data_IF_083236436424
#
_entry.id   IF_083236436424
#
_cell.length_a   1.000
_cell.length_b   1.000
_cell.length_c   1.000
_cell.angle_alpha   90.00
_cell.angle_beta   90.00
_cell.angle_gamma   90.00
#
_symmetry.space_group_name_H-M   'P 1'
#
loop_
_entity.id
_entity.type
_entity.pdbx_description
1 polymer ?
#
# COMPACT_ATOMS: atom_id res chain seq x y z
N UNK A 1 -6.42 -11.09 -5.16
CA UNK A 1 -5.45 -11.83 -3.89
C UNK A 1 -4.16 -11.38 -4.21
N UNK A 2 -3.41 -12.36 -4.94
CA UNK A 2 -2.14 -12.44 -5.21
C UNK A 2 -1.13 -11.39 -5.28
N UNK A 3 -1.48 -10.26 -5.82
CA UNK A 3 -0.41 -8.83 -6.10
C UNK A 3 -0.61 -8.03 -4.35
N UNK A 4 -1.84 -8.11 -3.87
CA UNK A 4 -2.08 -7.22 -3.16
C UNK A 4 -3.24 -7.88 -1.66
N UNK A 5 -3.10 -9.26 -1.46
CA UNK A 5 -3.03 -9.96 -0.62
C UNK A 5 -2.88 -9.60 0.92
N UNK A 6 -1.59 -9.19 1.10
CA UNK A 6 -0.84 -9.12 2.14
C UNK A 6 -1.43 -7.16 2.47
N UNK A 7 -2.13 -6.40 1.93
CA UNK A 7 -2.38 -4.88 2.35
C UNK A 7 -3.98 -5.55 2.50
N UNK A 8 -4.11 -4.28 3.93
CA UNK A 8 -4.78 -4.29 5.07
C UNK A 8 -4.69 -2.67 5.84
N UNK A 9 -5.80 -2.33 6.32
CA UNK A 9 -5.54 -1.55 7.81
C UNK A 9 -4.27 -2.06 8.30
N UNK A 10 -3.73 -1.12 9.24
CA UNK A 10 -2.34 -1.34 10.54
C UNK A 10 -1.87 -2.55 9.84
N UNK A 11 -1.21 -2.52 8.07
CA UNK A 11 -0.42 -3.74 7.71
C UNK A 11 0.89 -4.09 8.85
N UNK A 12 1.19 -3.10 9.30
CA UNK A 12 2.40 -3.15 9.78
C UNK A 12 2.49 -4.38 11.05
N UNK A 13 1.40 -4.52 11.44
CA UNK A 13 0.95 -5.40 12.81
C UNK A 13 0.59 -6.96 11.99
N UNK A 14 1.99 -7.75 12.83
CA UNK A 14 1.36 -8.78 12.29
C UNK A 14 0.28 -9.75 13.05
N UNK A 15 -0.79 -8.80 13.64
CA UNK A 15 -2.13 -9.25 14.22
C UNK A 15 -2.81 -9.18 13.45
N UNK A 16 -2.83 -7.43 12.30
CA UNK A 16 -3.86 -6.68 11.95
C UNK A 16 -4.43 -7.72 10.98
N UNK A 17 -5.40 -8.03 10.96
CA UNK A 17 -5.51 -8.89 9.23
C UNK A 17 -5.48 -8.49 7.93
N UNK A 18 -5.48 -9.10 6.74
CA UNK A 18 -5.39 -8.71 5.67
C UNK A 18 -6.56 -9.06 4.80
N UNK A 19 -6.23 -8.33 3.08
CA UNK A 19 -7.46 -8.64 2.53
C UNK A 19 -7.60 -10.10 2.04
N UNK A 20 -5.98 -11.23 2.34
CA UNK A 20 -6.40 -12.59 2.05
C UNK A 20 -6.69 -12.91 3.10
N UNK A 21 -6.38 -12.12 4.74
CA UNK A 21 -6.69 -13.41 6.07
C UNK A 21 -8.11 -13.50 6.68
N UNK A 22 -8.82 -11.67 5.87
CA UNK A 22 -9.94 -11.42 5.81
C UNK A 22 -10.57 -10.53 4.80
N UNK A 23 -10.65 -11.45 3.71
CA UNK A 23 -11.26 -10.97 2.55
C UNK A 23 -12.69 -9.96 2.45
N UNK A 24 -13.62 -9.47 3.83
CA UNK A 24 -14.05 -8.95 3.87
C UNK A 24 -13.71 -7.72 4.23
N UNK A 25 -12.71 -7.47 4.51
CA UNK A 25 -12.04 -5.63 4.25
C UNK A 25 -11.72 -5.10 3.06
N UNK A 26 -11.58 -6.14 2.15
CA UNK A 26 -11.41 -5.39 0.71
C UNK A 26 -12.78 -5.42 -0.11
N UNK A 27 -14.06 -6.41 0.69
CA UNK A 27 -15.43 -6.06 -0.12
C UNK A 27 -15.65 -4.43 0.81
N UNK A 28 -15.61 -4.07 2.09
CA UNK A 28 -15.85 -3.62 2.43
C UNK A 28 -15.38 -2.26 1.71
N UNK A 29 -14.19 -1.93 1.63
CA UNK A 29 -13.56 -0.76 1.23
C UNK A 29 -14.77 -0.62 -0.72
N UNK A 30 -14.65 -1.74 -1.34
CA UNK A 30 -15.59 -1.45 -2.31
C UNK A 30 -16.65 -1.25 -2.21
N UNK A 31 -17.12 -2.25 -1.62
CA UNK A 31 -19.21 -1.33 -0.88
C UNK A 31 -19.07 0.14 -0.89
N UNK A 32 -17.86 0.89 -0.65
CA UNK A 32 -18.05 2.47 0.05
C UNK A 32 -17.74 2.99 -1.18
N UNK A 33 -16.97 2.20 -2.28
CA UNK A 33 -16.07 3.14 -3.94
C UNK A 33 -17.48 2.95 -4.60
N UNK A 34 -18.11 2.28 -4.88
CA UNK A 34 -19.65 1.93 -5.82
C UNK A 34 -20.69 3.21 -5.22
N UNK A 35 -20.64 3.74 -4.05
CA UNK A 35 -21.66 5.06 -3.69
C UNK A 35 -21.07 6.20 -4.54
N UNK A 36 -19.61 6.35 -4.62
CA UNK A 36 -19.59 7.42 -5.21
C UNK A 36 -20.04 7.64 -6.87
N UNK A 37 -19.91 8.94 -7.38
CA UNK A 37 -20.68 9.58 -8.45
C UNK A 37 -19.54 9.08 -10.02
N UNK A 38 -19.75 8.78 -10.66
CA UNK A 38 -18.82 9.02 -11.86
C UNK A 38 -18.01 9.52 -12.27
N UNK A 39 -17.85 10.77 -11.80
CA UNK A 39 -17.14 11.49 -11.23
C UNK A 39 -15.54 11.13 -10.28
N UNK A 40 -15.98 10.16 -9.76
CA UNK A 40 -14.40 9.48 -9.07
C UNK A 40 -14.34 8.51 -10.50
N UNK A 41 -14.06 8.01 -11.31
CA UNK A 41 -14.24 7.35 -12.57
C UNK A 41 -12.38 7.13 -12.19
N UNK A 42 -11.44 6.33 -11.96
CA UNK A 42 -10.17 6.13 -11.74
C UNK A 42 -9.59 6.97 -13.31
N UNK A 43 -10.26 6.28 -14.23
CA UNK A 43 -9.65 7.09 -15.84
C UNK A 43 -10.06 8.54 -15.78
N UNK A 44 -11.05 8.93 -15.64
CA UNK A 44 -10.62 10.48 -15.44
C UNK A 44 -9.87 11.37 -14.53
N UNK A 45 -9.93 10.64 -13.41
CA UNK A 45 -8.50 10.66 -12.26
C UNK A 45 -7.26 10.64 -12.73
N UNK A 46 -7.24 9.72 -13.19
CA UNK A 46 -5.54 9.47 -14.45
C UNK A 46 -5.45 10.83 -15.29
N UNK A 47 -6.69 11.09 -16.29
CA UNK A 47 -6.52 12.00 -17.78
C UNK A 47 -6.44 13.50 -16.64
N UNK A 48 -6.88 13.47 -15.54
CA UNK A 48 -7.00 14.99 -14.91
C UNK A 48 -5.33 15.01 -14.17
N UNK A 49 -4.77 14.33 -14.09
CA UNK A 49 -3.19 14.11 -13.65
C UNK A 49 -2.44 14.19 -14.87
N UNK A 50 -2.91 13.74 -15.66
CA UNK A 50 -2.08 14.22 -16.65
C UNK A 50 -2.13 15.55 -17.42
N UNK A 51 -2.82 16.59 -16.62
CA UNK A 51 -3.08 17.66 -17.17
C UNK A 51 -1.20 18.47 -16.54
N UNK A 52 -0.64 17.57 -15.72
CA UNK A 52 0.64 18.13 -15.22
C UNK A 52 1.71 18.05 -16.45
N UNK A 53 1.65 17.31 -17.37
CA UNK A 53 2.77 17.54 -18.58
C UNK A 53 2.97 19.33 -19.47
N UNK A 54 1.31 19.95 -19.49
CA UNK A 54 0.90 20.86 -19.57
C UNK A 54 2.07 21.77 -18.81
N UNK A 55 1.81 21.79 -17.35
CA UNK A 55 2.84 22.70 -16.57
C UNK A 55 4.07 22.34 -16.44
N UNK A 56 4.67 21.11 -17.04
CA UNK A 56 5.48 20.70 -17.46
C UNK A 56 6.53 21.65 -17.99
N UNK A 57 5.72 21.72 -19.49
CA UNK A 57 6.55 22.34 -20.74
C UNK A 57 6.49 24.53 -19.76
N UNK A 58 5.30 24.09 -19.79
CA UNK A 58 5.57 25.67 -19.50
C UNK A 58 6.56 26.38 -18.40
N UNK A 59 6.74 25.49 -17.34
CA UNK A 59 7.87 26.07 -16.64
C UNK A 59 9.37 25.28 -17.31
N UNK A 60 9.48 23.98 -18.54
CA UNK A 60 10.78 23.93 -19.47
C UNK A 60 11.06 25.57 -19.65
N UNK A 61 9.79 26.02 -20.84
CA UNK A 61 10.12 27.11 -21.03
C UNK A 61 10.62 28.22 -20.52
N UNK A 62 10.14 28.69 -19.16
CA UNK A 62 10.33 29.69 -18.01
C UNK A 62 12.22 29.71 -18.21
N UNK A 63 12.31 28.67 -17.99
CA UNK A 63 14.14 28.27 -17.98
C UNK A 63 14.31 28.46 -18.75
N UNK A 64 14.37 28.50 -20.50
CA UNK A 64 15.05 28.80 -21.87
C UNK A 64 16.11 28.95 -21.65
N UNK A 65 16.11 30.07 -21.33
CA UNK A 65 17.25 31.40 -21.00
C UNK A 65 18.50 31.22 -20.16
N UNK A 66 18.10 30.08 -19.56
CA UNK A 66 19.45 29.68 -17.91
C UNK A 66 19.29 28.18 -18.30
N UNK A 67 20.78 28.36 -18.74
CA UNK A 67 20.96 26.17 -18.97
C UNK A 67 21.54 25.66 -17.96
N UNK A 68 21.75 26.34 -16.45
CA UNK A 68 21.92 25.76 -15.70
C UNK A 68 20.21 25.45 -14.50
N UNK A 69 19.09 26.53 -14.54
CA UNK A 69 18.31 26.31 -14.24
C UNK A 69 17.34 24.94 -14.90
N UNK A 70 17.48 25.42 -16.04
CA UNK A 70 16.75 24.39 -17.02
C UNK A 70 17.24 22.86 -16.88
N UNK A 71 19.01 22.66 -16.59
CA UNK A 71 19.12 21.57 -16.02
C UNK A 71 18.61 21.44 -14.85
N UNK A 72 18.86 21.70 -14.12
CA UNK A 72 18.26 21.42 -12.65
C UNK A 72 16.16 21.29 -12.48
N UNK A 73 16.07 21.94 -13.37
CA UNK A 73 14.43 22.17 -13.38
C UNK A 73 14.21 20.09 -13.90
N UNK A 74 14.88 20.37 -15.15
CA UNK A 74 14.81 18.97 -15.71
C UNK A 74 15.03 17.03 -14.96
N UNK A 75 16.31 17.64 -13.86
CA UNK A 75 16.70 16.86 -12.67
C UNK A 75 15.56 16.84 -12.26
N UNK A 76 15.12 17.59 -11.06
CA UNK A 76 14.28 17.36 -10.06
C UNK A 76 12.72 16.83 -10.61
N UNK A 77 12.19 17.16 -11.68
CA UNK A 77 11.31 16.44 -12.50
C UNK A 77 11.85 15.01 -12.73
N UNK A 78 12.73 14.58 -13.16
CA UNK A 78 12.86 13.48 -13.72
C UNK A 78 12.96 12.40 -11.91
N UNK A 79 13.76 13.56 -11.28
CA UNK A 79 13.98 12.84 -9.49
C UNK A 79 12.15 12.53 -9.21
N UNK A 80 11.27 13.57 -9.30
CA UNK A 80 9.59 13.31 -8.63
C UNK A 80 9.23 12.19 -9.38
N UNK A 81 9.33 12.12 -10.92
CA UNK A 81 8.62 10.49 -11.46
C UNK A 81 9.17 9.69 -10.74
N UNK A 82 10.15 9.12 -10.91
CA UNK A 82 11.27 7.89 -10.53
C UNK A 82 11.31 7.63 -8.93
N UNK A 83 11.25 8.60 -7.67
CA UNK A 83 11.26 8.95 -7.01
C UNK A 83 9.65 8.67 -5.71
N UNK A 84 8.95 9.55 -6.65
CA UNK A 84 7.28 9.12 -5.67
C UNK A 84 7.08 8.12 -5.82
N UNK A 85 7.04 7.30 -7.23
CA UNK A 85 6.43 5.63 -7.59
C UNK A 85 7.58 4.94 -6.36
N UNK A 86 8.59 5.29 -6.99
CA UNK A 86 9.66 3.98 -6.09
C UNK A 86 8.91 4.07 -4.61
N UNK A 87 8.78 5.40 -3.90
CA UNK A 87 8.59 5.68 -2.69
C UNK A 87 6.75 4.92 -2.46
N UNK A 88 6.34 4.78 -2.89
CA UNK A 88 4.59 3.70 -2.84
C UNK A 88 4.69 1.96 -3.16
N UNK A 89 6.29 1.69 -4.03
CA UNK A 89 6.74 0.62 -3.95
C UNK A 89 7.68 -0.29 -2.92
N UNK A 90 7.80 0.36 -2.44
CA UNK A 90 8.87 0.26 -1.18
C UNK A 90 7.81 -0.05 0.13
N UNK A 91 7.19 0.25 0.36
CA UNK A 91 6.25 0.28 1.54
C UNK A 91 5.49 -1.03 0.51
N UNK A 92 5.26 -1.17 -0.40
CA UNK A 92 4.27 -2.87 -0.74
C UNK A 92 4.90 -3.52 -0.95
N UNK A 93 6.50 -3.61 -1.35
CA UNK A 93 7.46 -4.49 -1.16
C UNK A 93 8.36 -5.35 0.67
N UNK A 94 7.85 -3.85 1.34
CA UNK A 94 8.11 -4.14 2.56
C UNK A 94 7.10 -4.85 3.65
N UNK A 95 5.47 -5.00 2.99
CA UNK A 95 4.93 -5.63 3.51
C UNK A 95 4.41 -6.99 3.55
N UNK A 96 5.43 -7.27 2.29
CA UNK A 96 5.13 -8.80 1.82
C UNK A 96 5.80 -9.71 2.58
N UNK A 97 7.08 -9.47 3.34
CA UNK A 97 7.66 -10.66 4.33
C UNK A 97 6.87 -10.07 5.73
N UNK A 98 6.11 -8.95 6.07
CA UNK A 98 5.34 -9.01 7.43
C UNK A 98 4.15 -10.21 7.19
N UNK A 99 3.18 -10.40 6.03
CA UNK A 99 2.55 -11.13 5.80
C UNK A 99 2.82 -12.55 5.60
N UNK A 100 4.50 -13.01 5.44
CA UNK A 100 4.50 -13.85 5.60
C UNK A 100 4.62 -14.69 6.85
N UNK A 101 5.32 -13.88 7.61
CA UNK A 101 5.44 -13.41 9.44
C UNK A 101 3.84 -14.00 10.14
N UNK A 102 3.22 -13.50 9.15
CA UNK A 102 1.75 -12.78 9.73
C UNK A 102 1.02 -14.94 10.02
N UNK A 103 0.95 -15.04 8.67
CA UNK A 103 0.27 -16.23 7.87
C UNK A 103 1.27 -17.62 8.76
N UNK A 104 2.64 -17.22 8.95
CA UNK A 104 3.47 -18.35 10.12
C UNK A 104 2.83 -18.42 11.55
N UNK A 105 2.67 -17.17 12.53
CA UNK A 105 2.14 -17.23 13.26
C UNK A 105 0.51 -17.53 13.63
N UNK A 106 -0.23 -16.79 12.43
CA UNK A 106 -1.40 -17.90 12.42
C UNK A 106 -1.30 -19.23 12.35
N UNK A 107 -1.09 -19.74 11.60
CA UNK A 107 -0.90 -21.21 11.44
C UNK A 107 -0.21 -22.07 12.99
N UNK A 108 0.72 -21.40 13.51
CA UNK A 108 1.09 -22.15 14.75
C UNK A 108 0.05 -21.53 16.00
N UNK A 109 -0.45 -20.22 15.77
CA UNK A 109 -1.96 -20.37 16.65
C UNK A 109 -2.42 -21.43 16.31
N UNK A 110 -2.88 -21.50 15.60
CA UNK A 110 -3.96 -22.99 14.98
C UNK A 110 -3.67 -24.23 15.33
N UNK A 111 -2.54 -24.33 15.60
CA UNK A 111 -2.25 -25.68 15.67
C UNK A 111 -1.74 -25.99 17.17
N UNK A 112 -1.56 -24.78 17.71
CA UNK A 112 -1.13 -24.55 19.57
C UNK A 112 -2.62 -24.79 20.51
N UNK A 113 -3.81 -23.90 19.37
CA UNK A 113 -4.90 -24.21 19.67
C UNK A 113 -5.71 -25.84 19.43
N UNK A 114 -5.77 -25.95 18.47
CA UNK A 114 -6.15 -27.72 18.40
C UNK A 114 -5.47 -28.24 19.12
N UNK A 115 -4.49 -28.30 19.56
CA UNK A 115 -3.50 -29.21 20.44
C UNK A 115 -4.24 -28.67 22.39
N UNK A 116 -4.94 -27.67 22.09
CA UNK A 116 -5.59 -27.62 23.55
C UNK A 116 -4.02 -26.91 24.56
N UNK A 117 -3.17 -26.18 23.90
CA UNK A 117 -1.65 -25.61 24.95
C UNK A 117 -2.08 -24.06 24.99
N UNK A 118 -3.32 -23.21 24.09
CA UNK A 118 -4.06 -21.81 23.92
C UNK A 118 -5.55 -22.14 23.73
N UNK A 119 -6.17 -21.39 24.45
CA UNK A 119 -7.75 -21.28 23.92
C UNK A 119 -8.27 -20.55 22.79
N UNK A 120 -7.59 -19.34 22.91
CA UNK A 120 -8.18 -18.80 20.92
C UNK A 120 -6.23 -18.87 20.32
N UNK A 121 -6.04 -19.13 19.21
CA UNK A 121 -5.07 -19.12 18.13
C UNK A 121 -4.55 -17.66 18.28
N UNK A 122 -5.12 -16.39 18.69
CA UNK A 122 -4.59 -15.43 18.52
C UNK A 122 -3.75 -14.81 20.08
N UNK A 123 -3.98 -15.43 21.07
CA UNK A 123 -3.02 -15.58 22.01
C UNK A 123 -1.41 -15.09 21.73
N UNK A 124 -1.44 -16.20 20.72
CA UNK A 124 0.47 -16.71 20.02
C UNK A 124 1.02 -14.94 19.79
N UNK A 125 0.28 -13.97 19.57
CA UNK A 125 0.85 -12.64 19.12
C UNK A 125 1.01 -11.91 20.79
N UNK A 126 0.76 -11.98 21.75
CA UNK A 126 0.19 -11.62 22.90
C UNK A 126 1.51 -11.78 23.69
N UNK A 127 2.56 -12.79 24.01
CA UNK A 127 3.48 -13.53 24.64
C UNK A 127 3.01 -13.79 26.12
N UNK A 128 1.74 -13.86 26.59
CA UNK A 128 1.81 -14.18 27.94
C UNK A 128 1.48 -15.20 28.05
N UNK A 129 2.07 -15.45 29.28
CA UNK A 129 2.10 -17.34 29.76
C UNK A 129 0.27 -17.50 30.23
N UNK A 130 0.22 -18.36 29.68
CA UNK A 130 -1.23 -19.33 30.21
C UNK A 130 -0.71 -20.17 31.78
N UNK A 131 -1.18 -19.51 32.98
CA UNK A 131 -0.38 -20.45 33.92
C UNK A 131 -1.14 -21.58 34.04
#
# INVERSE_FOLDING_TARGET
MYNHGSRGPNEWDIGAHTYETNPGLALSMLNAMRQQDDSADPALAIERNCAFVKIFAEFTAMFSENEEASGMFAAGMQAGEVWLAARERQKSTIVKPIQEIRLCFRELGSRLALDGHIDDPDLILCFLKVN
#
